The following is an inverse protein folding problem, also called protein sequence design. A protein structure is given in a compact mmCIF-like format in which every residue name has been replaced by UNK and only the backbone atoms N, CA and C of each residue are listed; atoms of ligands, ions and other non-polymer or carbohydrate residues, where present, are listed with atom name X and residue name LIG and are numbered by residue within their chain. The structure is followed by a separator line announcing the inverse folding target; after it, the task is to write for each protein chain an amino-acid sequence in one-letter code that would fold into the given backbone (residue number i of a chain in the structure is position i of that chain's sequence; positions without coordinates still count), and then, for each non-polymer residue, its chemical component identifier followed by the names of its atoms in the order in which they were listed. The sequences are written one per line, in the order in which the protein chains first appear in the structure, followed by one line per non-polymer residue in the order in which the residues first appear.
data_IF_088665212640
#
_entry.id   IF_088665212640
#
_cell.length_a   1.000
_cell.length_b   1.000
_cell.length_c   1.000
_cell.angle_alpha   90.00
_cell.angle_beta   90.00
_cell.angle_gamma   90.00
#
_symmetry.space_group_name_H-M   'P 1'
#
loop_
_entity.id
_entity.type
_entity.pdbx_description
1 polymer ?
#
# COMPACT_ATOMS: atom_id res chain seq x y z
N UNK A 1 15.86 1.86 21.63
CA UNK A 1 14.70 0.65 21.58
C UNK A 1 13.24 0.47 21.25
N UNK A 2 12.41 2.05 21.99
CA UNK A 2 10.74 1.81 22.03
C UNK A 2 11.09 2.26 19.89
N UNK A 3 11.33 3.03 19.65
CA UNK A 3 11.40 3.84 18.72
C UNK A 3 11.98 2.62 17.31
N UNK A 4 12.48 1.65 17.77
CA UNK A 4 12.99 0.77 16.34
C UNK A 4 11.66 -0.05 16.17
N UNK A 5 11.35 -0.92 17.52
CA UNK A 5 10.66 -2.10 17.38
C UNK A 5 9.25 -1.40 17.05
N UNK A 6 9.04 -0.59 16.96
CA UNK A 6 7.47 0.08 16.66
C UNK A 6 7.64 0.14 14.67
N UNK A 7 8.72 0.69 14.22
CA UNK A 7 9.56 0.56 12.82
C UNK A 7 9.02 -0.80 12.39
N UNK A 8 9.95 -1.76 13.01
CA UNK A 8 9.21 -3.40 12.63
C UNK A 8 8.19 -3.98 12.61
N UNK A 9 7.41 -3.51 13.39
CA UNK A 9 5.91 -3.83 13.39
C UNK A 9 4.97 -3.35 12.69
N UNK A 10 5.43 -1.90 12.36
CA UNK A 10 4.44 -1.44 11.25
C UNK A 10 5.01 -2.12 9.85
N UNK A 11 6.32 -2.45 10.10
CA UNK A 11 6.72 -3.15 8.38
C UNK A 11 6.29 -4.51 8.21
N UNK A 12 6.03 -5.47 9.36
CA UNK A 12 5.00 -6.48 9.28
C UNK A 12 3.26 -6.09 8.97
N UNK A 13 3.17 -4.80 9.87
CA UNK A 13 1.71 -5.10 9.32
C UNK A 13 1.49 -4.45 7.91
N UNK A 14 2.43 -3.95 7.29
CA UNK A 14 3.09 -3.73 6.30
C UNK A 14 2.88 -4.64 4.91
N UNK A 15 3.26 -6.21 5.48
CA UNK A 15 3.07 -7.30 4.57
C UNK A 15 1.78 -7.35 4.44
N UNK A 16 0.71 -6.87 4.01
CA UNK A 16 -0.78 -7.05 4.19
C UNK A 16 -0.72 -8.75 3.55
N UNK A 17 -1.88 -9.59 3.60
CA UNK A 17 -2.16 -10.96 3.31
C UNK A 17 -2.03 -11.25 1.62
N UNK A 18 -1.96 -10.15 1.02
CA UNK A 18 -1.56 -10.16 -0.54
C UNK A 18 -0.48 -10.44 -1.39
N UNK A 19 0.52 -10.16 -0.21
CA UNK A 19 2.14 -11.13 -1.15
C UNK A 19 2.04 -12.62 -0.64
N UNK A 20 1.18 -13.37 0.70
CA UNK A 20 1.30 -14.60 0.81
C UNK A 20 0.03 -15.26 -0.34
N UNK A 21 -0.68 -14.19 -0.39
CA UNK A 21 -1.53 -15.19 -1.70
C UNK A 21 -0.96 -15.91 -3.10
N UNK A 22 -0.07 -15.02 -3.19
CA UNK A 22 0.91 -15.13 -4.38
C UNK A 22 1.29 -16.32 -4.05
N UNK A 23 2.45 -16.53 -3.17
CA UNK A 23 2.91 -17.31 -2.67
C UNK A 23 2.89 -19.41 -3.20
N UNK A 24 1.83 -19.43 -3.17
CA UNK A 24 1.12 -20.86 -3.44
C UNK A 24 1.48 -20.77 -5.15
N UNK A 25 1.67 -20.19 -6.09
CA UNK A 25 1.40 -20.02 -7.57
C UNK A 25 2.97 -19.94 -7.81
N UNK A 26 3.71 -19.78 -6.94
CA UNK A 26 4.97 -19.76 -7.15
C UNK A 26 5.84 -20.88 -7.07
N UNK A 27 5.21 -21.49 -5.91
CA UNK A 27 5.99 -22.95 -5.30
C UNK A 27 7.32 -22.73 -4.77
N UNK A 28 7.93 -23.46 -5.58
CA UNK A 28 9.74 -23.38 -5.20
C UNK A 28 10.47 -22.20 -5.72
N UNK A 29 10.37 -21.27 -6.87
CA UNK A 29 10.44 -20.23 -7.06
C UNK A 29 10.31 -19.13 -6.05
N UNK A 30 9.62 -19.44 -5.07
CA UNK A 30 9.65 -18.33 -4.28
C UNK A 30 11.33 -17.94 -3.49
N UNK A 31 11.74 -16.86 -3.68
CA UNK A 31 12.82 -16.81 -2.55
C UNK A 31 12.57 -15.41 -2.00
N UNK A 32 13.18 -15.20 -1.08
CA UNK A 32 13.45 -13.74 -0.32
C UNK A 32 13.49 -12.25 -1.58
N UNK A 33 14.10 -12.31 -2.28
CA UNK A 33 14.37 -11.87 -3.85
C UNK A 33 12.79 -11.21 -4.16
N UNK A 34 11.83 -12.07 -4.21
CA UNK A 34 10.88 -12.58 -5.30
C UNK A 34 9.96 -11.89 -4.31
N UNK A 35 9.99 -12.41 -2.84
CA UNK A 35 9.21 -11.98 -1.67
C UNK A 35 9.20 -10.20 -1.51
N UNK A 36 10.63 -9.63 -1.20
CA UNK A 36 10.62 -8.52 -1.77
C UNK A 36 10.07 -7.49 -2.62
N UNK A 37 10.35 -8.74 -3.86
CA UNK A 37 9.96 -7.71 -4.90
C UNK A 37 7.95 -7.72 -4.79
N UNK A 38 7.88 -8.46 -4.76
CA UNK A 38 6.26 -8.20 -4.38
C UNK A 38 5.60 -7.29 -3.54
N UNK A 39 6.48 -7.55 -2.62
CA UNK A 39 6.56 -5.98 -1.45
C UNK A 39 6.34 -5.04 -1.65
N UNK A 40 7.43 -4.35 -2.80
CA UNK A 40 7.99 -3.27 -3.22
C UNK A 40 6.15 -2.73 -3.98
N UNK A 41 6.16 -4.04 -4.99
CA UNK A 41 5.20 -3.33 -6.06
C UNK A 41 4.15 -3.03 -5.38
N UNK A 42 3.38 -4.05 -4.37
CA UNK A 42 2.03 -3.70 -3.42
C UNK A 42 1.94 -2.63 -3.04
N UNK A 43 3.05 -2.32 -2.13
CA UNK A 43 3.40 -0.78 -2.20
C UNK A 43 3.15 -0.21 -2.96
N UNK A 44 3.91 0.18 -4.05
CA UNK A 44 3.96 1.15 -5.21
C UNK A 44 2.20 1.20 -5.58
N UNK A 45 1.64 0.06 -6.24
CA UNK A 45 0.10 0.16 -5.99
C UNK A 45 -0.66 0.69 -4.97
N UNK A 46 -0.48 0.55 -4.08
CA UNK A 46 -1.18 1.10 -2.51
C UNK A 46 -1.53 2.91 -2.85
N UNK A 47 0.10 3.41 -2.89
CA UNK A 47 0.59 4.63 -3.24
C UNK A 47 -0.23 5.03 -4.20
N UNK A 48 -0.45 4.33 -5.45
CA UNK A 48 -1.25 4.73 -6.64
C UNK A 48 -2.78 4.95 -6.01
N UNK A 49 -3.49 4.09 -5.25
CA UNK A 49 -4.34 4.01 -4.81
C UNK A 49 -5.10 5.11 -4.34
N UNK A 50 -4.13 5.03 -3.06
CA UNK A 50 -4.34 6.37 -2.28
C UNK A 50 -4.06 7.35 -2.67
N UNK A 51 -3.29 8.04 -4.00
CA UNK A 51 -3.28 9.17 -4.44
C UNK A 51 -4.50 9.67 -4.94
N UNK A 52 -5.14 8.61 -6.03
CA UNK A 52 -6.22 8.55 -6.41
C UNK A 52 -7.19 9.00 -6.21
N UNK A 53 -7.14 8.51 -4.78
CA UNK A 53 -8.58 8.61 -3.78
C UNK A 53 -8.56 10.02 -2.88
N UNK A 54 -7.36 10.73 -2.98
CA UNK A 54 -7.04 12.16 -1.99
C UNK A 54 -7.39 12.95 -3.72
N UNK A 55 -6.60 12.75 -4.70
CA UNK A 55 -7.11 13.64 -5.91
C UNK A 55 -8.74 13.36 -6.29
N UNK A 56 -9.80 12.69 -6.22
CA UNK A 56 -10.79 12.06 -5.91
C UNK A 56 -11.81 13.18 -4.62
N UNK A 57 -11.32 12.89 -3.82
CA UNK A 57 -11.89 13.75 -2.85
C UNK A 57 -11.59 15.45 -2.88
N UNK A 58 -10.92 15.48 -3.48
CA UNK A 58 -10.61 17.30 -3.34
C UNK A 58 -11.54 17.89 -4.70
N UNK A 59 -11.70 16.94 -6.11
CA UNK A 59 -12.40 17.45 -7.12
C UNK A 59 -14.25 17.56 -6.57
N UNK A 60 -14.53 16.86 -5.10
CA UNK A 60 -16.21 17.69 -4.85
C UNK A 60 -16.13 18.48 -4.04
N UNK A 61 -15.05 19.33 -3.99
CA UNK A 61 -15.58 21.10 -3.68
C UNK A 61 -16.63 21.44 -4.30
N UNK A 62 -17.79 21.88 -3.36
CA UNK A 62 -19.19 22.64 -4.55
C UNK A 62 -19.01 23.74 -5.00
N UNK A 63 -19.35 23.79 -6.21
CA UNK A 63 -19.43 25.71 -6.83
C UNK A 63 -20.67 26.60 -5.58
N UNK A 64 -19.20 27.67 -4.69
CA UNK A 64 -20.30 28.50 -3.95
C UNK A 64 -21.07 29.01 -5.08
N UNK A 65 -22.40 28.66 -5.20
CA UNK A 65 -23.44 29.37 -5.54
C UNK A 65 -23.71 31.18 -4.80
N UNK A 66 -23.01 31.95 -5.78
CA UNK A 66 -22.81 33.34 -5.26
C UNK A 66 -24.05 34.07 -5.70
N UNK A 67 -25.08 33.82 -4.95
CA UNK A 67 -26.25 34.78 -4.95
C UNK A 67 -26.04 36.19 -4.10
N UNK A 68 -26.74 36.92 -4.87
CA UNK A 68 -26.28 38.32 -5.01
C UNK A 68 -26.73 38.64 -3.80
#
# INVERSE_FOLDING_TARGET
MLKESQKYEASEADRGPTVYAVKPSLKEHWTDEIEESWLQLFRYISYIMKRAMMETYTSQEIPVDNKT
#
